data_IF_074893340209
#
_entry.id   IF_074893340209
#
_cell.length_a   1.000
_cell.length_b   1.000
_cell.length_c   1.000
_cell.angle_alpha   90.00
_cell.angle_beta   90.00
_cell.angle_gamma   90.00
#
_symmetry.space_group_name_H-M   'P 1'
#
loop_
_entity.id
_entity.type
_entity.pdbx_description
1 polymer ?
#
# COMPACT_ATOMS: atom_id res chain seq x y z
N UNK A 1 42.70 2.74 -1.50
CA UNK A 1 41.98 3.76 -2.63
C UNK A 1 42.46 5.23 -1.72
N UNK A 2 42.64 6.52 -2.42
CA UNK A 2 43.27 7.90 -2.10
C UNK A 2 41.84 8.44 -2.24
N UNK A 3 41.58 8.86 -0.77
CA UNK A 3 40.60 10.06 -0.74
C UNK A 3 41.36 11.41 -1.37
N UNK A 4 40.34 11.75 -2.60
CA UNK A 4 40.92 13.00 -2.85
C UNK A 4 39.78 13.96 -2.93
N UNK A 5 39.33 14.30 -1.39
CA UNK A 5 38.52 15.56 -1.18
C UNK A 5 39.46 17.21 -1.90
N UNK A 6 38.76 17.90 -2.92
CA UNK A 6 39.33 18.71 -3.85
C UNK A 6 39.19 20.04 -2.83
N UNK A 7 40.72 20.80 -2.45
CA UNK A 7 40.84 21.46 -1.79
C UNK A 7 40.67 22.80 -2.06
N UNK A 8 40.59 23.21 -3.25
CA UNK A 8 40.85 24.40 -3.78
C UNK A 8 39.91 24.71 -4.89
N UNK A 9 38.87 25.84 -5.09
CA UNK A 9 38.21 25.99 -5.84
C UNK A 9 38.94 26.01 -7.72
N UNK A 10 39.88 26.32 -8.40
CA UNK A 10 40.28 25.63 -9.40
C UNK A 10 40.07 24.23 -9.67
N UNK A 11 40.12 23.53 -8.93
CA UNK A 11 40.29 21.86 -8.79
C UNK A 11 38.69 21.30 -8.90
N UNK A 12 38.10 22.60 -8.36
CA UNK A 12 36.49 21.86 -8.74
C UNK A 12 35.93 22.73 -10.29
N UNK A 13 36.47 23.77 -10.15
CA UNK A 13 36.30 24.29 -11.40
C UNK A 13 36.98 23.78 -13.01
N UNK A 14 37.94 22.87 -12.51
CA UNK A 14 38.13 21.50 -13.75
C UNK A 14 38.01 20.30 -13.64
N UNK A 15 36.66 19.84 -12.70
CA UNK A 15 36.25 18.82 -12.81
C UNK A 15 34.92 18.98 -13.11
N UNK A 16 33.91 19.81 -12.99
CA UNK A 16 33.10 20.80 -13.89
C UNK A 16 33.19 20.73 -15.06
N UNK A 17 34.65 21.51 -15.61
CA UNK A 17 34.59 21.30 -16.93
C UNK A 17 34.68 20.04 -18.04
N UNK A 18 35.77 19.18 -16.90
CA UNK A 18 35.83 17.38 -17.41
C UNK A 18 34.29 16.93 -17.48
N UNK A 19 33.76 17.19 -16.73
CA UNK A 19 32.27 16.47 -16.28
C UNK A 19 30.93 17.17 -17.57
N UNK A 20 31.28 18.36 -17.85
CA UNK A 20 30.70 18.81 -19.01
C UNK A 20 31.23 18.77 -20.49
N UNK A 21 32.36 18.07 -20.14
CA UNK A 21 32.53 17.60 -21.49
C UNK A 21 32.35 16.26 -21.94
N UNK A 22 32.16 15.06 -21.00
CA UNK A 22 31.81 13.74 -20.26
C UNK A 22 30.26 14.14 -21.04
N UNK A 23 29.56 14.61 -20.57
CA UNK A 23 28.27 15.02 -21.15
C UNK A 23 27.70 15.22 -22.70
N UNK A 24 28.45 16.40 -23.01
CA UNK A 24 28.47 16.28 -24.56
C UNK A 24 29.06 15.20 -25.26
N UNK A 25 30.39 14.17 -25.19
CA UNK A 25 30.66 13.26 -25.69
C UNK A 25 29.53 12.33 -25.63
N UNK A 26 28.72 11.85 -24.42
CA UNK A 26 27.80 11.15 -24.41
C UNK A 26 26.71 11.52 -25.41
N UNK A 27 26.30 12.79 -25.12
CA UNK A 27 25.09 12.93 -26.35
C UNK A 27 25.39 12.98 -27.67
N UNK A 28 26.94 13.09 -27.90
CA UNK A 28 27.68 13.26 -29.37
C UNK A 28 27.59 11.95 -29.87
N UNK A 29 27.09 10.77 -28.85
CA UNK A 29 27.62 9.11 -29.50
C UNK A 29 29.31 8.57 -29.30
N UNK A 30 29.83 9.50 -28.92
CA UNK A 30 31.56 9.21 -28.91
C UNK A 30 31.99 8.75 -27.39
N UNK A 31 31.27 7.99 -26.36
CA UNK A 31 31.92 7.93 -25.03
C UNK A 31 32.15 6.42 -25.21
N UNK A 32 33.86 5.82 -24.72
CA UNK A 32 33.74 4.37 -24.94
C UNK A 32 33.98 4.16 -23.09
N UNK A 33 33.47 2.96 -22.73
CA UNK A 33 33.75 2.41 -21.64
C UNK A 33 34.79 1.62 -21.95
N UNK A 34 36.28 1.33 -21.28
CA UNK A 34 36.71 0.34 -21.24
C UNK A 34 36.27 -0.14 -19.93
N UNK A 35 35.73 -1.72 -19.92
CA UNK A 35 35.35 -2.54 -19.25
C UNK A 35 36.39 -3.26 -19.05
N UNK A 36 37.27 -3.08 -17.43
CA UNK A 36 38.27 -4.09 -17.04
C UNK A 36 37.53 -5.44 -16.41
N UNK A 37 38.72 -6.30 -17.04
CA UNK A 37 37.57 -7.72 -17.24
C UNK A 37 38.44 -7.92 -15.64
N UNK A 38 37.23 -9.17 -15.30
CA UNK A 38 37.30 -10.27 -14.21
C UNK A 38 38.14 -11.20 -14.80
N UNK A 39 39.07 -11.49 -13.78
CA UNK A 39 39.55 -12.82 -13.59
C UNK A 39 40.97 -13.14 -12.19
N UNK A 40 40.97 -14.19 -11.72
CA UNK A 40 40.21 -15.45 -11.00
C UNK A 40 40.70 -15.71 -9.61
N UNK A 41 40.37 -17.13 -9.32
CA UNK A 41 40.72 -17.63 -7.84
C UNK A 41 42.04 -18.74 -7.81
N UNK A 42 42.53 -18.55 -6.98
CA UNK A 42 43.36 -19.47 -6.25
C UNK A 42 43.72 -19.76 -4.62
N UNK A 43 44.12 -20.38 -4.84
CA UNK A 43 44.63 -21.60 -3.07
C UNK A 43 45.91 -21.62 -2.31
N UNK A 44 45.71 -21.55 -1.20
CA UNK A 44 46.36 -21.81 0.18
C UNK A 44 47.86 -21.92 0.31
N UNK A 45 48.17 -21.72 1.33
CA UNK A 45 49.30 -22.32 2.37
C UNK A 45 49.42 -21.36 3.58
N UNK A 46 49.45 -22.38 4.58
CA UNK A 46 50.00 -22.08 6.17
C UNK A 46 50.74 -21.11 6.32
N UNK A 47 50.84 -20.77 7.88
CA UNK A 47 51.62 -20.44 9.27
C UNK A 47 53.25 -20.87 9.12
N UNK A 48 53.90 -20.21 10.12
CA UNK A 48 53.78 -20.06 11.63
C UNK A 48 54.04 -18.40 12.61
N UNK A 49 53.58 -18.09 13.23
CA UNK A 49 54.56 -17.69 14.47
C UNK A 49 55.48 -16.61 14.57
N UNK A 50 55.91 -15.28 15.26
CA UNK A 50 55.20 -14.96 16.73
C UNK A 50 55.80 -13.77 16.85
N UNK A 51 55.47 -13.46 18.23
CA UNK A 51 55.41 -11.66 18.76
C UNK A 51 56.37 -10.61 19.10
N UNK A 52 56.44 -9.44 19.34
CA UNK A 52 56.57 -8.41 20.28
C UNK A 52 55.54 -7.55 21.02
N UNK A 53 55.36 -7.67 22.58
CA UNK A 53 55.45 -6.38 23.38
C UNK A 53 55.12 -4.86 23.23
N UNK A 54 53.40 -4.76 24.02
CA UNK A 54 53.43 -4.67 25.23
C UNK A 54 54.56 -3.28 26.14
N UNK A 55 54.22 -2.58 25.59
CA UNK A 55 54.24 -1.14 26.64
C UNK A 55 52.80 -0.50 27.41
N UNK A 56 52.58 -0.43 28.49
CA UNK A 56 51.81 0.22 29.36
C UNK A 56 52.82 1.20 30.25
N UNK A 57 52.31 2.94 30.38
CA UNK A 57 52.42 3.50 31.49
C UNK A 57 51.52 4.65 30.92
N UNK A 58 50.74 4.67 31.65
CA UNK A 58 50.39 5.76 32.75
C UNK A 58 50.97 7.41 32.98
N UNK A 59 49.57 8.31 32.99
CA UNK A 59 49.60 9.40 33.98
C UNK A 59 48.24 9.78 33.84
N UNK A 60 47.81 9.81 35.15
CA UNK A 60 46.25 10.68 35.87
C UNK A 60 46.63 11.79 35.41
N UNK A 61 45.64 12.37 35.41
CA UNK A 61 45.02 13.96 36.20
C UNK A 61 43.56 14.87 35.47
N UNK A 62 42.86 14.29 36.56
CA UNK A 62 41.40 14.85 36.07
C UNK A 62 41.85 16.40 37.29
N UNK A 63 40.97 17.45 36.76
CA UNK A 63 39.20 17.82 36.68
C UNK A 63 39.53 19.18 36.07
N UNK A 64 37.90 19.24 35.33
CA UNK A 64 36.86 20.09 35.06
C UNK A 64 36.53 21.12 36.38
N UNK A 65 35.92 22.42 36.36
CA UNK A 65 35.07 23.03 34.95
C UNK A 65 34.81 24.48 34.81
N UNK A 66 34.34 24.70 33.44
CA UNK A 66 33.57 25.84 33.34
C UNK A 66 34.28 27.28 33.13
N UNK A 67 33.58 28.27 32.22
CA UNK A 67 32.52 28.69 31.32
C UNK A 67 32.98 29.77 30.31
N UNK A 68 32.42 30.07 29.05
CA UNK A 68 32.58 30.95 27.96
C UNK A 68 31.63 30.83 27.31
N UNK A 69 30.04 31.10 27.12
CA UNK A 69 29.99 32.73 26.90
C UNK A 69 29.91 32.94 25.52
N UNK A 70 28.75 32.76 24.66
CA UNK A 70 27.42 33.80 24.02
C UNK A 70 28.55 34.53 23.06
N UNK A 71 27.48 33.63 21.43
CA UNK A 71 26.70 34.51 20.66
C UNK A 71 25.45 33.87 19.89
N UNK A 72 24.77 33.95 19.02
CA UNK A 72 23.47 34.40 19.12
C UNK A 72 22.12 33.42 18.79
N UNK A 73 21.22 33.82 18.85
CA UNK A 73 20.09 32.73 18.07
C UNK A 73 19.85 32.51 17.15
N UNK A 74 20.00 31.47 16.12
CA UNK A 74 19.37 31.31 15.02
C UNK A 74 17.94 32.33 14.47
N UNK A 75 17.72 33.11 14.66
CA UNK A 75 16.20 33.67 14.17
C UNK A 75 16.88 34.48 12.69
N UNK A 76 16.78 33.93 12.00
CA UNK A 76 16.69 34.37 10.43
C UNK A 76 15.59 33.94 9.82
N UNK A 77 14.69 34.62 10.34
CA UNK A 77 13.57 35.30 9.71
C UNK A 77 12.57 34.79 9.05
N UNK A 78 10.73 34.48 9.63
CA UNK A 78 10.08 34.13 9.00
C UNK A 78 9.77 35.23 7.97
N UNK A 79 9.93 36.39 8.22
CA UNK A 79 10.32 37.64 7.25
C UNK A 79 10.60 37.39 5.91
N UNK A 80 11.85 36.43 6.00
CA UNK A 80 12.68 35.79 4.41
C UNK A 80 11.62 34.84 3.90
N UNK A 81 10.88 33.57 4.04
CA UNK A 81 9.49 32.80 3.95
C UNK A 81 8.50 33.35 3.19
N UNK A 82 8.18 34.47 4.12
CA UNK A 82 6.95 35.40 3.58
C UNK A 82 7.00 35.83 2.16
N UNK A 83 9.03 36.64 2.19
CA UNK A 83 8.80 37.55 1.31
C UNK A 83 8.78 36.55 -0.17
N UNK A 84 9.36 35.16 -0.06
CA UNK A 84 9.54 33.94 -1.47
C UNK A 84 8.04 33.47 -1.84
N UNK A 85 7.20 33.72 -0.77
CA UNK A 85 5.88 33.19 -0.82
C UNK A 85 5.15 34.37 -1.43
N UNK A 86 4.95 35.53 -1.61
CA UNK A 86 4.78 36.55 -2.39
C UNK A 86 5.28 36.94 -3.26
N UNK A 87 6.36 36.84 -3.32
CA UNK A 87 7.20 36.98 -5.05
C UNK A 87 7.01 35.49 -5.90
N UNK A 88 6.67 34.47 -5.07
CA UNK A 88 6.14 33.13 -6.01
C UNK A 88 4.69 33.25 -6.61
N UNK A 89 3.91 33.85 -5.74
CA UNK A 89 1.93 34.55 -5.85
C UNK A 89 2.40 35.39 -6.77
N UNK A 90 3.16 36.31 -7.11
CA UNK A 90 3.00 37.31 -8.19
C UNK A 90 3.37 36.76 -9.81
N UNK A 91 4.78 36.18 -8.89
CA UNK A 91 5.32 35.31 -10.33
C UNK A 91 3.70 34.13 -10.79
N UNK A 92 3.35 33.63 -10.27
CA UNK A 92 1.89 32.97 -10.64
C UNK A 92 1.09 33.77 -11.61
N UNK A 93 0.82 34.67 -11.47
CA UNK A 93 -0.04 35.59 -11.85
C UNK A 93 0.29 36.21 -13.43
N UNK A 94 1.42 35.94 -13.78
CA UNK A 94 2.30 36.09 -15.06
C UNK A 94 2.03 35.47 -15.84
N UNK A 95 1.85 33.54 -15.70
CA UNK A 95 1.84 32.84 -16.26
C UNK A 95 0.79 32.79 -17.22
N UNK A 96 0.56 32.76 -18.79
CA UNK A 96 -0.41 32.83 -19.54
C UNK A 96 -0.67 31.35 -19.38
N UNK A 97 -2.23 31.13 -19.55
CA UNK A 97 -2.99 29.84 -19.54
C UNK A 97 -2.37 29.31 -20.62
N UNK A 98 -2.01 27.85 -20.74
CA UNK A 98 -1.74 26.82 -22.13
C UNK A 98 -3.34 26.52 -22.48
N UNK A 99 -4.08 27.68 -23.58
CA UNK A 99 -5.02 26.57 -24.29
C UNK A 99 -6.42 26.50 -23.54
N UNK A 100 -7.49 26.13 -24.53
CA UNK A 100 -8.97 26.65 -24.06
C UNK A 100 -9.70 25.55 -24.19
N UNK A 101 -10.92 25.78 -23.87
CA UNK A 101 -12.07 24.86 -24.03
C UNK A 101 -12.40 23.75 -22.61
N UNK A 102 -13.53 23.74 -21.75
CA UNK A 102 -15.05 24.94 -21.96
C UNK A 102 -15.59 25.47 -21.08
N UNK A 103 -16.07 26.41 -21.62
CA UNK A 103 -17.13 26.77 -20.16
C UNK A 103 -18.36 27.00 -19.94
N UNK A 104 -18.63 26.04 -19.12
CA UNK A 104 -20.21 25.43 -19.01
C UNK A 104 -20.17 24.64 -17.93
N UNK A 105 -19.09 23.92 -16.86
CA UNK A 105 -19.36 23.49 -15.82
C UNK A 105 -18.86 24.41 -14.42
N UNK A 106 -20.26 24.75 -13.31
CA UNK A 106 -20.58 24.87 -12.26
C UNK A 106 -19.16 24.61 -11.55
N UNK A 107 -18.10 25.58 -10.86
CA UNK A 107 -17.45 24.75 -9.79
C UNK A 107 -17.93 23.96 -9.02
N UNK A 108 -17.51 22.75 -8.91
CA UNK A 108 -17.75 21.97 -7.44
C UNK A 108 -17.52 22.84 -6.08
N UNK A 109 -18.22 22.64 -5.20
CA UNK A 109 -18.50 23.58 -4.26
C UNK A 109 -17.23 23.59 -3.44
N UNK A 110 -16.38 24.48 -2.53
CA UNK A 110 -15.55 24.28 -2.10
C UNK A 110 -15.51 23.40 -0.63
N UNK A 111 -14.84 22.57 -0.73
CA UNK A 111 -14.44 21.65 0.40
C UNK A 111 -14.91 22.17 1.30
N UNK A 112 -16.43 21.49 2.42
CA UNK A 112 -16.15 22.02 3.84
C UNK A 112 -15.18 22.08 4.73
N UNK A 113 -14.41 22.65 5.40
CA UNK A 113 -13.98 23.01 6.47
C UNK A 113 -14.16 21.89 8.26
N UNK A 114 -13.49 20.82 7.94
CA UNK A 114 -13.29 19.94 9.25
C UNK A 114 -13.04 20.94 10.54
N UNK A 115 -14.16 21.09 11.41
CA UNK A 115 -14.36 21.90 12.62
C UNK A 115 -13.75 21.04 13.44
N UNK A 116 -12.92 21.75 14.69
CA UNK A 116 -12.28 21.45 15.96
C UNK A 116 -13.50 21.40 17.04
N UNK A 117 -13.97 20.51 18.07
CA UNK A 117 -14.56 20.73 18.99
C UNK A 117 -13.73 21.15 20.02
N UNK A 118 -14.09 22.09 21.42
CA UNK A 118 -13.44 22.65 22.32
C UNK A 118 -12.67 21.45 23.20
N UNK A 119 -13.26 19.91 23.23
CA UNK A 119 -12.32 18.87 24.00
C UNK A 119 -11.28 18.48 22.53
N UNK A 120 -10.98 19.48 21.69
CA UNK A 120 -10.06 18.94 20.98
C UNK A 120 -10.05 17.68 20.26
N UNK A 121 -11.37 17.24 20.10
CA UNK A 121 -12.44 16.32 18.87
C UNK A 121 -11.83 17.64 17.45
N UNK A 122 -12.22 16.43 16.52
CA UNK A 122 -12.02 17.25 15.14
C UNK A 122 -13.76 16.44 14.46
N UNK A 123 -14.81 17.44 14.68
CA UNK A 123 -16.06 16.91 13.92
C UNK A 123 -16.16 16.82 12.18
N UNK A 124 -16.41 15.69 11.86
CA UNK A 124 -16.24 15.20 10.38
C UNK A 124 -17.60 14.95 9.69
N UNK A 125 -18.49 15.39 10.50
CA UNK A 125 -19.99 15.38 10.06
C UNK A 125 -20.49 16.04 8.90
N UNK A 126 -19.49 16.95 8.24
CA UNK A 126 -19.41 17.55 6.95
C UNK A 126 -18.75 16.37 5.75
N UNK A 127 -18.04 15.83 6.60
CA UNK A 127 -17.81 14.35 5.55
C UNK A 127 -18.94 13.59 5.43
N UNK A 128 -19.83 13.75 6.21
CA UNK A 128 -21.55 12.62 5.78
C UNK A 128 -22.37 13.42 5.37
N UNK A 129 -22.19 14.14 4.90
CA UNK A 129 -23.55 14.99 4.08
C UNK A 129 -24.94 13.98 3.83
N UNK A 130 -26.70 13.87 3.62
CA UNK A 130 -27.09 12.71 3.52
C UNK A 130 -27.29 12.53 2.11
N UNK A 131 -27.32 11.50 1.82
CA UNK A 131 -27.44 11.26 0.11
C UNK A 131 -28.47 11.99 -0.35
N UNK A 132 -28.86 12.63 -0.83
CA UNK A 132 -29.31 14.25 -1.89
C UNK A 132 -30.66 13.19 -2.66
N UNK A 133 -31.62 13.22 -1.77
CA UNK A 133 -33.41 12.88 -2.16
C UNK A 133 -33.16 13.56 -4.18
N UNK A 134 -32.94 13.09 -5.09
CA UNK A 134 -33.75 12.72 -6.28
C UNK A 134 -34.90 12.74 -6.13
N UNK A 135 -35.73 13.69 -6.36
CA UNK A 135 -37.45 13.64 -6.43
C UNK A 135 -37.70 13.18 -8.05
N UNK A 136 -38.36 11.87 -7.97
CA UNK A 136 -38.97 10.95 -9.45
C UNK A 136 -39.57 12.55 -9.90
N UNK A 137 -39.35 12.49 -11.55
CA UNK A 137 -40.12 13.08 -12.29
C UNK A 137 -40.06 11.64 -13.21
N UNK A 138 -41.44 11.78 -13.09
CA UNK A 138 -42.03 10.51 -14.12
C UNK A 138 -42.35 11.63 -15.63
N UNK A 139 -41.73 11.21 -16.94
CA UNK A 139 -42.35 11.22 -17.94
C UNK A 139 -42.36 10.64 -19.26
N UNK A 140 -43.56 11.04 -20.09
CA UNK A 140 -43.94 9.70 -20.96
C UNK A 140 -42.94 8.90 -21.71
N UNK A 141 -43.42 7.28 -22.18
CA UNK A 141 -42.69 7.14 -23.86
C UNK A 141 -43.12 7.27 -24.84
N UNK A 142 -42.26 8.02 -26.25
CA UNK A 142 -42.62 7.74 -27.37
C UNK A 142 -41.41 7.52 -28.09
N UNK A 143 -41.78 6.01 -29.13
CA UNK A 143 -40.94 5.24 -30.03
C UNK A 143 -40.45 6.18 -31.05
N UNK A 144 -39.15 6.43 -31.61
CA UNK A 144 -39.13 5.61 -32.85
C UNK A 144 -37.36 5.60 -33.63
N UNK A 145 -37.08 4.63 -33.91
CA UNK A 145 -35.77 4.36 -35.11
C UNK A 145 -34.85 5.43 -35.25
N UNK A 146 -33.48 5.11 -34.75
CA UNK A 146 -32.44 4.66 -36.14
C UNK A 146 -31.81 6.06 -36.07
N UNK A 147 -30.28 5.72 -35.81
CA UNK A 147 -28.77 6.06 -36.36
C UNK A 147 -27.94 5.56 -34.73
N UNK A 148 -26.64 4.60 -35.50
CA UNK A 148 -25.59 4.56 -34.86
C UNK A 148 -24.98 6.06 -35.00
N UNK A 149 -24.05 6.14 -33.80
CA UNK A 149 -22.33 6.01 -34.40
C UNK A 149 -21.31 6.00 -32.93
N UNK A 150 -20.48 5.05 -33.30
CA UNK A 150 -18.79 5.16 -33.29
C UNK A 150 -18.70 5.30 -31.56
N UNK A 151 -17.97 3.84 -31.09
CA UNK A 151 -17.05 3.53 -29.66
C UNK A 151 -16.20 4.44 -30.31
N UNK A 152 -15.50 5.37 -28.95
CA UNK A 152 -14.57 5.80 -28.50
C UNK A 152 -13.37 4.63 -28.14
N UNK A 153 -12.29 4.14 -28.83
CA UNK A 153 -11.91 2.88 -28.71
C UNK A 153 -10.41 4.16 -28.07
N UNK A 154 -10.42 3.64 -26.11
CA UNK A 154 -8.88 4.09 -25.56
C UNK A 154 -8.50 2.96 -24.86
N UNK A 155 -7.52 2.37 -25.24
CA UNK A 155 -6.74 1.11 -25.16
C UNK A 155 -5.24 1.57 -24.61
N UNK A 156 -4.54 1.97 -24.09
CA UNK A 156 -3.74 2.20 -23.41
C UNK A 156 -3.00 0.83 -22.77
N UNK A 157 -1.56 0.45 -23.26
CA UNK A 157 -1.13 -1.16 -22.95
C UNK A 157 0.33 -0.61 -22.07
N UNK A 158 0.28 -1.27 -20.59
CA UNK A 158 0.85 -2.18 -20.24
C UNK A 158 2.49 -0.95 -19.65
N UNK A 159 2.64 -1.49 -18.43
CA UNK A 159 3.72 -1.28 -17.78
C UNK A 159 4.25 -1.56 -16.03
N UNK A 160 4.46 -2.57 -16.07
CA UNK A 160 4.89 -3.11 -14.59
C UNK A 160 4.34 -3.63 -13.13
N UNK A 161 4.12 -4.87 -13.23
CA UNK A 161 3.20 -5.72 -12.33
C UNK A 161 3.95 -5.30 -10.40
N UNK A 162 3.10 -3.99 -9.95
CA UNK A 162 3.53 -4.57 -8.63
C UNK A 162 2.21 -5.33 -7.81
N UNK A 163 2.34 -6.58 -7.73
CA UNK A 163 1.38 -7.28 -7.25
C UNK A 163 1.46 -6.85 -5.59
N UNK A 164 0.09 -6.57 -5.45
CA UNK A 164 -0.17 -6.79 -4.15
C UNK A 164 -0.09 -8.10 -3.53
N UNK A 165 1.09 -8.53 -2.80
CA UNK A 165 0.75 -9.87 -2.24
C UNK A 165 0.37 -9.84 -0.86
N UNK A 166 -1.22 -10.21 -1.03
CA UNK A 166 -2.05 -11.09 0.27
C UNK A 166 -1.56 -12.30 0.26
N UNK A 167 -0.77 -12.45 1.17
CA UNK A 167 0.16 -13.67 1.29
C UNK A 167 -1.22 -14.66 2.26
N UNK A 168 -1.43 -15.61 1.45
CA UNK A 168 -2.04 -16.92 2.13
C UNK A 168 -1.21 -18.25 2.45
N UNK A 169 -1.56 -19.05 3.52
CA UNK A 169 -0.60 -20.60 3.59
C UNK A 169 -1.62 -21.39 4.44
N UNK A 170 -2.32 -21.85 3.94
CA UNK A 170 -3.36 -22.81 4.71
C UNK A 170 -3.10 -24.18 3.69
N UNK A 171 -2.56 -25.00 4.07
CA UNK A 171 -2.88 -26.53 3.59
C UNK A 171 -3.63 -27.42 4.30
N UNK A 172 -4.23 -28.36 3.64
CA UNK A 172 -5.37 -28.98 3.97
C UNK A 172 -5.53 -30.31 2.97
N UNK A 173 -5.46 -31.71 3.29
CA UNK A 173 -5.72 -32.56 2.93
C UNK A 173 -6.76 -33.52 3.64
N UNK A 174 -7.89 -33.90 2.71
CA UNK A 174 -9.00 -35.22 3.52
C UNK A 174 -8.22 -36.36 3.89
N UNK A 175 -9.71 -36.81 4.63
CA UNK A 175 -9.53 -38.44 4.76
C UNK A 175 -10.76 -38.68 6.15
N UNK A 176 -11.50 -39.58 5.73
CA UNK A 176 -12.48 -39.72 6.71
C UNK A 176 -12.56 -41.41 7.69
N UNK A 177 -14.18 -40.44 8.14
CA UNK A 177 -14.40 -41.59 9.63
C UNK A 177 -13.78 -41.68 11.22
N UNK A 178 -14.64 -41.86 11.52
CA UNK A 178 -14.69 -41.93 12.95
C UNK A 178 -14.12 -42.84 14.65
N UNK A 179 -14.16 -41.46 15.43
CA UNK A 179 -13.85 -42.50 16.62
C UNK A 179 -14.08 -41.11 18.11
N UNK A 180 -14.86 -41.48 19.08
CA UNK A 180 -15.25 -40.92 20.37
C UNK A 180 -14.41 -40.61 21.52
N UNK A 181 -13.73 -39.85 22.03
CA UNK A 181 -13.55 -39.34 23.28
C UNK A 181 -12.52 -38.58 23.70
N UNK A 182 -13.09 -37.38 24.35
CA UNK A 182 -12.13 -36.66 25.43
C UNK A 182 -11.37 -35.96 25.14
N UNK A 183 -11.10 -34.48 25.14
CA UNK A 183 -10.07 -33.33 25.16
C UNK A 183 -8.39 -33.19 25.57
N UNK A 184 -7.68 -32.40 25.17
CA UNK A 184 -7.10 -31.30 26.02
C UNK A 184 -6.64 -30.09 24.71
N UNK A 185 -7.56 -28.80 24.78
CA UNK A 185 -7.16 -28.10 24.24
C UNK A 185 -6.23 -27.78 22.51
N UNK A 186 -7.14 -27.74 21.80
CA UNK A 186 -6.97 -27.56 20.64
C UNK A 186 -6.33 -26.16 20.76
N UNK A 187 -5.30 -26.17 19.68
CA UNK A 187 -4.95 -25.07 18.92
C UNK A 187 -6.05 -25.47 17.35
N UNK A 188 -7.25 -25.41 17.09
CA UNK A 188 -7.66 -25.93 16.36
C UNK A 188 -7.68 -25.16 15.32
N UNK A 189 -7.22 -26.08 13.71
CA UNK A 189 -7.40 -25.14 12.85
C UNK A 189 -8.45 -25.12 12.25
N UNK A 190 -8.73 -23.53 12.74
CA UNK A 190 -9.90 -22.92 12.60
C UNK A 190 -10.48 -23.07 10.34
N UNK A 191 -11.77 -23.68 10.50
CA UNK A 191 -12.04 -23.58 9.00
C UNK A 191 -13.48 -23.25 9.06
N UNK A 192 -13.59 -22.40 7.99
CA UNK A 192 -14.78 -21.83 7.98
C UNK A 192 -15.74 -22.64 6.43
N UNK A 193 -17.06 -23.10 7.78
CA UNK A 193 -17.86 -24.38 7.20
C UNK A 193 -17.89 -24.00 5.68
N UNK A 194 -18.30 -24.89 4.79
CA UNK A 194 -18.83 -24.87 3.49
C UNK A 194 -20.03 -23.88 3.35
N UNK A 195 -21.06 -24.24 4.00
CA UNK A 195 -22.54 -23.95 4.46
C UNK A 195 -22.33 -22.71 5.04
N UNK A 196 -21.70 -21.64 5.13
CA UNK A 196 -21.71 -20.43 6.20
C UNK A 196 -22.77 -19.86 5.30
N UNK A 197 -23.56 -18.74 6.38
CA UNK A 197 -24.93 -18.46 6.28
C UNK A 197 -24.07 -16.87 5.78
N UNK A 198 -24.96 -16.04 5.10
CA UNK A 198 -24.68 -14.90 4.92
C UNK A 198 -25.32 -13.84 6.33
N UNK A 199 -24.25 -13.19 6.30
CA UNK A 199 -24.07 -12.21 8.03
C UNK A 199 -22.67 -11.56 7.65
N UNK A 200 -22.84 -11.35 8.83
CA UNK A 200 -21.22 -10.51 9.37
C UNK A 200 -20.38 -11.26 10.70
N UNK A 201 -19.49 -11.70 10.18
CA UNK A 201 -18.60 -12.38 11.07
C UNK A 201 -17.68 -12.00 11.90
N UNK A 202 -17.23 -11.33 13.29
CA UNK A 202 -16.31 -10.97 13.63
C UNK A 202 -14.99 -11.37 13.99
N UNK A 203 -15.01 -12.96 14.40
CA UNK A 203 -13.91 -13.66 14.52
C UNK A 203 -13.55 -15.08 13.45
N UNK A 204 -13.25 -14.47 12.59
CA UNK A 204 -13.15 -15.66 11.35
C UNK A 204 -11.58 -15.24 11.21
N UNK A 205 -10.35 -16.02 10.98
CA UNK A 205 -9.27 -15.92 11.32
C UNK A 205 -8.72 -15.64 10.05
N UNK A 206 -7.44 -14.93 9.69
CA UNK A 206 -7.15 -14.45 8.11
C UNK A 206 -6.91 -15.59 7.27
N UNK A 207 -6.17 -16.57 7.77
CA UNK A 207 -6.11 -17.37 6.78
C UNK A 207 -7.09 -18.34 6.61
N UNK A 208 -8.58 -18.59 7.59
CA UNK A 208 -9.67 -19.51 7.39
C UNK A 208 -10.51 -18.42 6.46
N UNK A 209 -10.10 -17.11 6.66
CA UNK A 209 -11.26 -16.34 5.60
C UNK A 209 -10.95 -16.82 3.99
N UNK A 210 -9.66 -16.30 3.51
CA UNK A 210 -8.83 -16.57 2.62
C UNK A 210 -9.15 -18.21 2.10
N UNK A 211 -8.37 -19.07 2.94
CA UNK A 211 -9.57 -20.54 2.26
C UNK A 211 -10.85 -20.54 2.43
N UNK A 212 -11.72 -19.73 2.95
CA UNK A 212 -13.13 -19.60 2.76
C UNK A 212 -14.00 -19.98 1.80
N UNK A 213 -15.40 -20.47 1.61
CA UNK A 213 -16.10 -20.43 0.53
C UNK A 213 -16.70 -19.25 0.14
N UNK A 214 -17.44 -18.68 -1.23
CA UNK A 214 -17.32 -17.39 -1.42
C UNK A 214 -16.32 -16.70 -2.71
N UNK A 215 -17.26 -16.23 -2.77
CA UNK A 215 -16.22 -15.21 -4.33
C UNK A 215 -15.67 -14.16 -3.42
N UNK A 216 -14.73 -13.64 -3.82
CA UNK A 216 -13.91 -12.25 -2.96
C UNK A 216 -13.63 -11.94 -4.24
N UNK A 217 -13.30 -10.04 -3.90
CA UNK A 217 -12.81 -9.44 -5.04
C UNK A 217 -11.29 -9.86 -5.40
N UNK A 218 -10.26 -10.01 -5.14
CA UNK A 218 -8.98 -10.75 -5.55
C UNK A 218 -9.06 -11.93 -6.24
N UNK A 219 -10.42 -12.81 -6.13
CA UNK A 219 -10.75 -13.64 -7.01
C UNK A 219 -11.25 -12.80 -8.08
N UNK A 220 -11.76 -12.17 -8.06
CA UNK A 220 -13.14 -11.76 -9.42
C UNK A 220 -11.87 -10.53 -10.06
N UNK A 221 -10.73 -10.24 -9.69
CA UNK A 221 -10.07 -9.89 -10.40
C UNK A 221 -8.48 -11.03 -11.33
N UNK A 222 -8.79 -11.99 -11.04
CA UNK A 222 -8.41 -13.51 -11.58
C UNK A 222 -9.56 -13.50 -12.24
N UNK A 223 -10.70 -13.43 -12.47
CA UNK A 223 -11.31 -13.58 -13.35
C UNK A 223 -11.27 -12.91 -14.99
N UNK A 224 -11.10 -11.74 -13.77
CA UNK A 224 -10.68 -10.27 -15.27
C UNK A 224 -9.63 -10.40 -15.76
N UNK A 225 -8.63 -11.00 -15.16
CA UNK A 225 -7.59 -11.31 -16.14
C UNK A 225 -7.78 -12.45 -17.19
N UNK A 226 -8.12 -13.35 -16.96
CA UNK A 226 -8.63 -14.79 -17.03
C UNK A 226 -8.74 -15.62 -16.41
N UNK A 227 -10.44 -16.42 -17.26
CA UNK A 227 -11.30 -17.26 -16.01
C UNK A 227 -10.19 -18.47 -15.77
N UNK A 228 -9.13 -18.96 -16.50
CA UNK A 228 -8.11 -19.51 -16.42
C UNK A 228 -7.37 -19.39 -15.21
N UNK A 229 -7.11 -18.34 -14.96
CA UNK A 229 -5.83 -17.79 -13.61
C UNK A 229 -6.55 -18.00 -12.80
N UNK A 230 -8.00 -17.90 -12.51
CA UNK A 230 -8.61 -18.25 -11.00
C UNK A 230 -8.28 -19.91 -10.72
N UNK A 231 -8.61 -20.88 -11.51
CA UNK A 231 -8.01 -22.08 -11.47
C UNK A 231 -6.73 -22.45 -11.23
N UNK A 232 -5.72 -21.50 -12.20
CA UNK A 232 -4.00 -22.05 -12.06
C UNK A 232 -3.86 -21.22 -10.30
N UNK A 233 -4.28 -20.15 -9.65
CA UNK A 233 -3.63 -19.37 -8.23
C UNK A 233 -4.21 -20.74 -7.47
N UNK A 234 -5.53 -21.38 -7.68
CA UNK A 234 -5.85 -22.43 -6.73
C UNK A 234 -4.55 -23.87 -6.53
N UNK A 235 -3.77 -23.96 -7.82
CA UNK A 235 -3.86 -25.26 -8.03
C UNK A 235 -2.03 -24.60 -8.33
N UNK A 236 -1.80 -23.83 -8.10
CA UNK A 236 -0.18 -23.71 -8.89
C UNK A 236 0.34 -23.71 -6.83
N UNK A 237 1.92 -24.51 -6.99
CA UNK A 237 2.69 -24.64 -5.97
C UNK A 237 2.76 -23.43 -5.33
N UNK A 238 3.20 -22.86 -4.04
CA UNK A 238 3.61 -21.59 -3.59
C UNK A 238 4.90 -21.80 -3.00
N UNK A 239 6.06 -20.81 -3.57
CA UNK A 239 7.34 -20.59 -2.76
C UNK A 239 7.27 -20.19 -1.45
N UNK A 240 7.21 -20.86 -0.45
CA UNK A 240 7.50 -20.34 1.23
C UNK A 240 8.37 -19.66 1.24
N UNK A 241 9.47 -19.72 0.70
CA UNK A 241 10.71 -18.96 1.07
C UNK A 241 10.54 -17.60 0.86
N UNK A 242 9.90 -17.32 -0.73
CA UNK A 242 9.58 -15.79 -0.71
C UNK A 242 8.70 -15.45 -0.16
N UNK A 243 7.50 -16.14 0.06
CA UNK A 243 6.57 -15.78 0.95
C UNK A 243 6.74 -14.84 2.28
N UNK A 244 8.27 -15.28 3.19
CA UNK A 244 8.58 -14.46 4.18
C UNK A 244 9.16 -13.23 4.27
N UNK A 245 9.06 -12.76 3.09
CA UNK A 245 9.69 -11.17 2.98
C UNK A 245 8.48 -9.96 3.75
N UNK A 246 9.24 -9.52 4.78
CA UNK A 246 8.33 -8.62 5.13
C UNK A 246 7.49 -7.58 4.32
N UNK A 247 6.41 -7.66 4.42
CA UNK A 247 5.51 -6.86 3.85
C UNK A 247 5.02 -5.55 4.91
N UNK A 248 5.81 -4.43 4.14
CA UNK A 248 5.76 -3.03 5.31
C UNK A 248 4.55 -2.47 5.34
N UNK A 249 3.30 -2.56 4.22
CA UNK A 249 2.01 -2.51 3.78
C UNK A 249 1.28 -3.75 5.42
N UNK A 250 1.25 -4.59 5.29
CA UNK A 250 0.99 -5.70 6.35
C UNK A 250 1.11 -5.27 7.48
N UNK A 251 2.13 -4.55 7.59
CA UNK A 251 2.89 -4.30 9.48
C UNK A 251 1.65 -2.66 9.79
N UNK A 252 1.95 -1.85 8.78
CA UNK A 252 1.16 -0.36 8.64
C UNK A 252 0.20 -0.69 9.07
N UNK A 253 -0.58 -1.63 7.68
CA UNK A 253 -2.51 -2.56 8.31
C UNK A 253 -2.85 -2.32 9.60
N UNK A 254 -2.18 -3.61 10.42
CA UNK A 254 -2.24 -4.35 11.47
C UNK A 254 -1.90 -3.39 12.68
N UNK A 255 -0.82 -2.62 12.23
CA UNK A 255 -0.43 -1.13 13.40
C UNK A 255 -1.43 -0.14 13.94
N UNK A 256 -2.25 -0.17 12.62
CA UNK A 256 -3.23 1.38 12.64
C UNK A 256 -4.79 0.69 12.97
N UNK A 257 -4.91 -0.80 12.73
CA UNK A 257 -6.25 -1.59 12.65
C UNK A 257 -6.69 -2.23 14.07
N UNK A 258 -5.39 -3.43 14.08
CA UNK A 258 -5.32 -4.00 15.10
C UNK A 258 -4.06 -4.20 16.02
N UNK A 259 -4.45 -2.88 16.38
CA UNK A 259 -2.83 -2.75 17.83
C UNK A 259 -1.77 -3.57 18.63
N UNK A 260 -3.37 -4.37 18.93
CA UNK A 260 -3.54 -5.58 19.60
C UNK A 260 -2.54 -6.91 19.52
N UNK A 261 -3.08 -7.36 18.12
CA UNK A 261 -2.82 -8.20 17.45
C UNK A 261 -1.17 -7.95 16.58
N UNK A 262 -0.83 -6.51 16.34
CA UNK A 262 0.47 -6.22 16.17
C UNK A 262 1.62 -6.55 16.60
N UNK A 263 1.03 -6.58 18.42
CA UNK A 263 2.04 -6.98 19.00
C UNK A 263 2.86 -8.39 19.36
N UNK A 264 1.47 -8.80 18.91
CA UNK A 264 1.81 -10.35 18.59
C UNK A 264 2.28 -10.94 17.32
N UNK A 265 2.24 -10.23 16.87
CA UNK A 265 2.56 -10.64 15.08
C UNK A 265 4.17 -9.81 14.72
N UNK A 266 4.24 -9.11 15.03
CA UNK A 266 5.69 -8.24 14.86
C UNK A 266 5.95 -8.31 16.24
N UNK A 267 7.59 -8.03 16.11
CA UNK A 267 8.77 -7.29 17.15
C UNK A 267 9.64 -6.69 15.84
N UNK A 268 10.26 -5.31 16.70
CA UNK A 268 10.96 -4.44 16.15
C UNK A 268 12.48 -4.90 17.11
N UNK A 269 13.19 -5.39 16.11
CA UNK A 269 14.71 -5.53 16.27
C UNK A 269 15.16 -4.47 17.22
N UNK A 270 16.40 -4.66 18.23
CA UNK A 270 16.85 -3.50 18.51
C UNK A 270 18.16 -3.30 17.38
N UNK A 271 18.91 -2.01 17.50
CA UNK A 271 19.88 -1.45 17.12
C UNK A 271 20.94 -2.35 17.09
N UNK A 272 21.91 -3.03 16.26
CA UNK A 272 23.11 -4.14 16.32
C UNK A 272 23.88 -2.83 15.82
N UNK A 273 24.83 -3.18 16.68
CA UNK A 273 26.84 -2.72 15.88
C UNK A 273 26.74 -3.57 14.92
N UNK A 274 26.59 -4.16 13.22
CA UNK A 274 27.28 -5.12 12.58
C UNK A 274 28.22 -5.15 11.92
N UNK A 275 29.35 -3.78 12.66
CA UNK A 275 30.91 -3.68 12.82
C UNK A 275 31.61 -4.53 13.22
N UNK A 276 30.68 -5.01 14.69
CA UNK A 276 31.52 -5.58 15.50
C UNK A 276 31.35 -7.50 15.68
N UNK A 277 32.36 -8.20 16.24
CA UNK A 277 31.90 -9.31 16.19
C UNK A 277 30.25 -9.59 17.38
N UNK A 278 31.18 -8.82 18.01
CA UNK A 278 29.91 -8.97 19.17
C UNK A 278 28.43 -8.50 18.60
N UNK A 279 28.61 -7.50 18.15
CA UNK A 279 27.11 -6.94 17.64
C UNK A 279 26.22 -7.71 16.60
N UNK A 280 27.26 -8.35 15.70
CA UNK A 280 26.33 -9.54 14.62
C UNK A 280 26.07 -10.89 15.34
N UNK A 281 26.90 -11.28 16.23
CA UNK A 281 26.77 -12.42 17.49
C UNK A 281 25.25 -12.28 18.06
N UNK A 282 25.31 -10.78 18.64
CA UNK A 282 23.74 -10.39 19.28
C UNK A 282 22.67 -10.27 18.76
N UNK A 283 22.91 -9.92 17.27
CA UNK A 283 21.79 -9.82 16.44
C UNK A 283 21.15 -11.15 15.78
N UNK A 284 22.36 -12.52 15.72
CA UNK A 284 21.73 -13.62 15.25
C UNK A 284 21.32 -14.36 16.41
N UNK A 285 21.88 -14.40 17.89
CA UNK A 285 21.04 -14.80 18.61
C UNK A 285 19.42 -14.44 18.98
N UNK A 286 19.23 -13.09 18.70
CA UNK A 286 17.96 -12.68 18.85
C UNK A 286 17.57 -13.06 17.75
N UNK A 287 17.72 -13.10 16.42
CA UNK A 287 16.67 -13.75 15.24
C UNK A 287 16.50 -15.13 15.06
N UNK A 288 17.95 -16.21 15.96
CA UNK A 288 17.38 -17.73 16.28
C UNK A 288 16.34 -17.35 17.59
N UNK A 289 16.57 -16.64 18.49
CA UNK A 289 15.27 -16.55 19.49
C UNK A 289 14.03 -16.10 18.85
N UNK A 290 13.81 -15.93 17.99
CA UNK A 290 13.06 -15.60 17.28
C UNK A 290 12.02 -16.72 16.24
N UNK A 291 12.89 -17.38 15.65
CA UNK A 291 12.98 -18.28 14.43
C UNK A 291 11.99 -19.37 14.77
N UNK A 292 11.54 -19.84 16.40
CA UNK A 292 10.94 -20.83 16.29
C UNK A 292 9.40 -19.82 16.98
N UNK A 293 9.41 -18.54 16.92
CA UNK A 293 8.01 -17.94 17.33
C UNK A 293 6.92 -17.71 16.49
N UNK A 294 7.01 -17.88 15.14
CA UNK A 294 6.12 -17.30 13.92
C UNK A 294 5.98 -15.95 14.21
N UNK A 295 6.81 -15.35 14.83
CA UNK A 295 6.85 -13.56 14.72
C UNK A 295 7.67 -13.16 13.60
N UNK A 296 6.92 -12.11 12.92
CA UNK A 296 8.13 -11.79 11.89
C UNK A 296 8.96 -10.66 12.57
N UNK A 297 9.90 -10.78 12.47
CA UNK A 297 10.92 -9.69 12.57
C UNK A 297 11.25 -8.58 11.58
N UNK A 298 10.96 -7.68 12.36
CA UNK A 298 11.38 -6.30 11.47
C UNK A 298 12.86 -5.80 12.18
N UNK A 299 13.65 -4.99 11.48
CA UNK A 299 14.84 -3.90 11.65
C UNK A 299 14.51 -2.95 11.75
N UNK A 300 15.38 -2.74 13.30
CA UNK A 300 15.18 -1.34 13.60
C UNK A 300 14.68 0.26 12.61
N UNK A 301 15.64 0.03 11.19
CA UNK A 301 15.21 1.20 10.66
C UNK A 301 13.49 0.60 9.85
N UNK A 302 13.07 -0.51 10.14
CA UNK A 302 11.91 -0.39 9.39
C UNK A 302 10.62 -0.10 10.68
N UNK A 303 11.18 -0.62 11.80
CA UNK A 303 10.60 -0.32 12.90
C UNK A 303 10.14 1.60 12.79
N UNK A 304 11.40 1.99 12.91
CA UNK A 304 11.97 3.53 12.73
C UNK A 304 10.33 3.74 11.81
N UNK A 305 10.59 3.56 10.65
CA UNK A 305 9.95 4.01 9.39
C UNK A 305 8.61 3.91 9.99
N UNK A 306 7.99 2.39 10.62
CA UNK A 306 6.34 2.21 10.51
C UNK A 306 5.89 3.20 11.31
N UNK A 307 6.55 3.38 12.49
CA UNK A 307 6.05 4.57 13.49
C UNK A 307 6.11 5.83 13.08
N UNK A 308 7.26 6.34 12.20
CA UNK A 308 6.61 7.75 11.50
C UNK A 308 5.84 7.88 10.64
N UNK A 309 5.43 6.70 10.25
CA UNK A 309 3.99 6.34 9.21
C UNK A 309 2.93 6.57 9.83
N UNK A 310 2.74 5.70 11.04
CA UNK A 310 1.97 6.10 12.29
C UNK A 310 1.54 7.13 12.46
N UNK A 311 2.68 7.70 13.34
CA UNK A 311 2.96 8.93 13.53
C UNK A 311 2.45 9.84 12.49
N UNK A 312 2.04 9.90 11.06
CA UNK A 312 2.36 10.75 10.67
C UNK A 312 0.02 10.45 10.36
N UNK A 313 0.01 9.39 10.18
CA UNK A 313 -1.30 8.90 10.25
C UNK A 313 -2.29 9.52 10.88
N UNK A 314 -1.84 9.69 12.31
CA UNK A 314 -2.12 10.35 13.57
C UNK A 314 -2.30 11.58 14.07
N UNK A 315 -1.60 12.38 12.77
CA UNK A 315 -1.52 13.89 12.72
C UNK A 315 -2.20 14.16 11.62
N UNK A 316 -3.01 13.56 10.90
CA UNK A 316 -3.67 13.72 10.25
C UNK A 316 -5.56 13.67 10.80
N UNK A 317 -5.95 14.69 10.91
CA UNK A 317 -7.21 14.92 11.45
C UNK A 317 -8.15 13.77 11.07
N UNK A 318 -8.48 13.95 9.30
CA UNK A 318 -10.06 13.14 9.31
C UNK A 318 -9.04 11.82 9.40
N UNK A 319 -8.14 11.29 9.56
CA UNK A 319 -7.74 9.71 9.83
C UNK A 319 -7.57 9.72 11.07
N UNK A 320 -7.35 10.25 12.12
CA UNK A 320 -7.31 9.91 13.46
C UNK A 320 -8.46 10.03 13.84
N UNK A 321 -9.42 10.38 13.04
CA UNK A 321 -10.88 10.60 13.63
C UNK A 321 -11.77 9.21 13.20
N UNK A 322 -11.17 8.91 12.05
CA UNK A 322 -11.80 7.93 11.42
C UNK A 322 -11.00 6.35 12.17
N UNK A 323 -10.03 6.36 12.30
CA UNK A 323 -8.97 5.53 13.59
C UNK A 323 -10.23 4.98 14.70
N UNK A 324 -9.78 6.27 15.41
CA UNK A 324 -10.90 6.19 16.94
C UNK A 324 -11.98 5.92 16.54
N UNK A 325 -12.61 6.20 15.75
CA UNK A 325 -14.29 6.47 15.67
C UNK A 325 -14.86 5.05 16.06
N UNK A 326 -15.80 4.52 16.47
CA UNK A 326 -16.14 3.29 16.80
C UNK A 326 -16.70 2.81 15.84
N UNK A 327 -16.35 1.75 15.72
CA UNK A 327 -16.23 0.45 14.21
C UNK A 327 -15.95 -0.73 14.67
N UNK A 328 -15.97 -1.25 13.80
CA UNK A 328 -15.28 -2.54 13.73
C UNK A 328 -14.10 -3.03 12.67
N UNK A 329 -13.22 -3.81 12.58
CA UNK A 329 -12.02 -3.76 12.21
C UNK A 329 -11.70 -4.99 11.60
N UNK A 330 -11.31 -5.88 10.50
CA UNK A 330 -11.56 -6.68 9.92
C UNK A 330 -12.42 -8.07 10.42
N UNK A 331 -13.34 -7.58 9.84
CA UNK A 331 -14.98 -8.40 10.43
C UNK A 331 -15.04 -8.98 8.48
N UNK A 332 -15.27 -10.27 8.58
CA UNK A 332 -16.04 -11.19 7.31
C UNK A 332 -17.73 -11.08 6.91
N UNK A 333 -17.81 -10.25 5.95
CA UNK A 333 -19.30 -10.10 5.19
C UNK A 333 -19.41 -10.88 4.27
N UNK A 334 -20.63 -12.05 4.64
CA UNK A 334 -20.97 -12.70 3.15
C UNK A 334 -22.60 -12.53 2.66
N UNK A 335 -22.62 -12.65 1.76
CA UNK A 335 -23.83 -12.60 1.19
C UNK A 335 -24.30 -13.37 -0.47
N UNK A 336 -25.21 -13.83 -0.71
CA UNK A 336 -25.86 -14.00 -1.55
C UNK A 336 -26.18 -13.27 -3.00
N UNK A 337 -25.15 -12.83 -3.49
CA UNK A 337 -25.54 -12.22 -5.25
C UNK A 337 -27.38 -12.65 -5.27
N UNK A 338 -27.83 -11.13 -5.36
CA UNK A 338 -29.24 -11.82 -5.95
C UNK A 338 -29.57 -12.30 -7.72
N UNK A 339 -28.23 -11.93 -8.13
CA UNK A 339 -28.64 -11.97 -10.13
C UNK A 339 -27.96 -13.04 -10.15
N UNK A 340 -26.62 -13.60 -9.59
CA UNK A 340 -25.86 -15.11 -9.74
C UNK A 340 -26.20 -16.16 -8.64
N UNK A 341 -26.73 -15.63 -7.39
CA UNK A 341 -26.70 -16.68 -6.61
C UNK A 341 -25.71 -17.38 -5.69
N UNK A 342 -24.67 -16.39 -5.93
CA UNK A 342 -23.67 -16.92 -5.70
C UNK A 342 -22.92 -16.14 -4.42
N UNK A 343 -22.51 -16.97 -3.47
CA UNK A 343 -22.01 -16.88 -2.43
C UNK A 343 -20.95 -15.65 -2.77
N UNK A 344 -20.85 -14.75 -2.42
CA UNK A 344 -19.92 -13.26 -2.25
C UNK A 344 -18.89 -13.11 -0.75
N UNK A 345 -17.76 -12.55 -0.87
CA UNK A 345 -17.33 -12.43 0.67
C UNK A 345 -16.18 -10.93 0.17
N UNK A 346 -16.33 -10.31 1.60
CA UNK A 346 -15.20 -8.74 1.79
C UNK A 346 -14.97 -9.10 3.51
N UNK A 347 -14.19 -8.18 2.99
CA UNK A 347 -13.45 -7.83 4.32
C UNK A 347 -13.06 -6.88 4.55
N UNK A 348 -13.82 -5.73 4.78
CA UNK A 348 -13.82 -4.38 5.22
C UNK A 348 -12.49 -4.10 6.73
N UNK A 349 -11.57 -3.44 6.29
CA UNK A 349 -10.38 -2.63 7.09
C UNK A 349 -11.21 -2.08 8.48
N UNK A 350 -12.11 -1.31 8.42
CA UNK A 350 -12.38 -1.06 8.95
C UNK A 350 -14.22 -0.33 8.47
N UNK A 351 -15.13 -0.48 9.44
CA UNK A 351 -16.42 0.23 9.16
C UNK A 351 -16.86 0.88 10.79
N UNK A 352 -17.19 2.29 10.07
CA UNK A 352 -18.04 2.74 11.72
C UNK A 352 -19.53 1.64 11.87
N UNK A 353 -19.33 2.01 13.48
CA UNK A 353 -20.92 1.62 13.51
C UNK A 353 -21.95 2.57 13.49
N UNK A 354 -21.56 4.23 13.79
CA UNK A 354 -22.62 4.91 13.97
C UNK A 354 -22.97 5.91 12.52
N UNK A 355 -22.16 5.24 11.26
CA UNK A 355 -22.03 6.19 10.47
C UNK A 355 -22.22 4.98 8.93
N UNK A 356 -22.58 4.90 8.14
CA UNK A 356 -22.45 4.02 7.17
C UNK A 356 -21.23 4.35 6.10
N UNK A 357 -19.84 4.19 6.80
CA UNK A 357 -18.49 3.99 5.66
C UNK A 357 -17.69 3.29 6.35
N UNK A 358 -17.20 2.49 5.39
CA UNK A 358 -15.72 1.92 5.19
C UNK A 358 -14.81 2.41 4.60
N UNK A 359 -13.68 1.95 5.45
CA UNK A 359 -11.97 2.63 5.55
C UNK A 359 -11.51 1.36 5.26
N UNK A 360 -10.65 1.92 4.03
CA UNK A 360 -9.44 0.65 3.41
C UNK A 360 -8.30 1.57 3.30
N UNK A 361 -7.15 0.57 3.82
CA UNK A 361 -6.11 1.40 4.43
C UNK A 361 -4.97 1.28 3.41
N UNK A 362 -4.49 1.79 2.41
CA UNK A 362 -3.21 1.34 1.32
C UNK A 362 -2.36 2.00 1.89
N UNK A 363 -1.13 1.59 1.60
CA UNK A 363 0.62 1.79 1.76
C UNK A 363 0.91 1.75 -0.24
N UNK A 364 1.27 3.18 -0.03
CA UNK A 364 1.25 3.83 -1.69
C UNK A 364 2.95 3.73 -1.31
N UNK A 365 3.87 3.77 -2.63
CA UNK A 365 5.39 3.96 -3.04
C UNK A 365 5.66 5.54 -2.80
N UNK A 366 4.45 5.99 -3.65
CA UNK A 366 4.73 7.88 -3.53
C UNK A 366 3.36 7.88 -3.99
N UNK A 367 2.52 9.07 -3.31
CA UNK A 367 1.20 9.50 -3.20
C UNK A 367 0.69 10.19 -4.54
N UNK A 368 1.58 10.41 -5.90
CA UNK A 368 1.20 10.92 -6.91
C UNK A 368 0.73 9.83 -8.09
N UNK A 369 1.46 8.77 -7.37
CA UNK A 369 1.05 7.21 -8.10
C UNK A 369 -0.51 6.71 -7.44
N UNK A 370 -1.23 7.28 -6.43
CA UNK A 370 -2.24 6.66 -6.09
C UNK A 370 -3.56 6.64 -6.91
N UNK A 371 -3.50 7.63 -7.76
CA UNK A 371 -4.96 7.62 -8.94
C UNK A 371 -4.74 6.82 -9.68
N UNK A 372 -3.57 6.46 -10.02
CA UNK A 372 -3.20 5.17 -11.06
C UNK A 372 -3.74 4.26 -11.33
N UNK A 373 -3.08 4.40 -9.23
CA UNK A 373 -3.15 2.48 -8.61
C UNK A 373 -4.86 2.13 -8.46
N UNK A 374 -5.36 3.48 -8.22
CA UNK A 374 -6.96 2.94 -8.40
C UNK A 374 -7.50 2.01 -9.88
N UNK A 375 -6.75 2.74 -11.07
CA UNK A 375 -7.42 1.70 -12.14
C UNK A 375 -6.36 0.47 -12.04
N UNK A 376 -5.54 0.23 -12.27
CA UNK A 376 -4.15 -0.27 -12.04
C UNK A 376 -4.98 -1.91 -11.17
N UNK A 377 -5.03 -1.25 -9.75
CA UNK A 377 -5.00 -2.23 -8.87
C UNK A 377 -6.96 -2.44 -8.71
N UNK A 378 -7.24 -1.86 -9.81
CA UNK A 378 -8.99 -1.94 -9.83
C UNK A 378 -9.94 -2.17 -8.06
N UNK A 379 -8.94 -0.30 -7.65
CA UNK A 379 -9.51 -0.46 -6.55
C UNK A 379 -11.11 0.36 -6.07
N UNK A 380 -11.47 0.94 -7.64
CA UNK A 380 -13.07 1.03 -8.06
C UNK A 380 -14.08 -0.49 -7.61
N UNK A 381 -13.55 -1.19 -8.41
CA UNK A 381 -13.92 -2.35 -8.13
C UNK A 381 -14.41 -2.94 -6.74
N UNK A 382 -13.41 -2.97 -5.99
CA UNK A 382 -13.45 -3.25 -4.55
C UNK A 382 -13.90 -2.27 -4.06
N UNK A 383 -14.00 -1.20 -4.20
CA UNK A 383 -15.18 0.04 -3.18
C UNK A 383 -16.48 -0.60 -3.94
N UNK A 384 -16.67 -0.99 -5.07
CA UNK A 384 -18.24 -1.12 -5.32
C UNK A 384 -18.44 -2.54 -4.70
N UNK A 385 -17.59 -3.55 -4.80
CA UNK A 385 -18.38 -5.10 -4.43
C UNK A 385 -18.29 -4.74 -2.95
N UNK A 386 -17.68 -3.72 -2.20
CA UNK A 386 -17.77 -3.58 -0.92
C UNK A 386 -19.08 -3.00 0.05
N UNK A 387 -18.98 -2.21 -0.82
CA UNK A 387 -20.66 -0.80 -1.15
C UNK A 387 -21.69 -2.17 -0.62
N UNK A 388 -21.74 -3.16 -2.04
CA UNK A 388 -23.00 -3.81 -2.31
C UNK A 388 -22.64 -4.94 -1.26
N UNK A 389 -21.65 -5.50 -0.76
CA UNK A 389 -21.79 -6.67 0.59
C UNK A 389 -22.02 -5.99 1.67
N UNK A 390 -21.58 -4.84 2.12
CA UNK A 390 -22.42 -3.72 3.39
C UNK A 390 -23.77 -3.54 2.92
N UNK A 391 -24.47 -3.21 1.47
CA UNK A 391 -25.41 -2.94 1.22
C UNK A 391 -26.57 -4.08 1.50
N UNK A 392 -26.62 -5.18 1.27
CA UNK A 392 -26.61 -6.39 1.55
C UNK A 392 -26.89 -6.76 2.91
N UNK A 393 -26.26 -6.79 3.72
CA UNK A 393 -25.92 -6.74 5.37
C UNK A 393 -26.96 -6.16 5.62
N UNK A 394 -26.84 -4.96 5.75
CA UNK A 394 -27.40 -3.64 6.51
C UNK A 394 -28.69 -3.07 6.01
N UNK A 395 -28.84 -3.10 4.53
CA UNK A 395 -29.73 -2.50 4.05
C UNK A 395 -29.44 -1.00 3.74
N UNK A 396 -28.16 -0.22 3.75
CA UNK A 396 -28.08 1.12 3.69
C UNK A 396 -26.62 0.88 2.64
N UNK A 397 -26.66 2.45 1.46
CA UNK A 397 -25.30 1.91 1.01
C UNK A 397 -24.09 3.06 2.10
N UNK A 398 -23.00 2.43 1.86
CA UNK A 398 -21.57 2.95 2.65
C UNK A 398 -21.21 3.92 1.96
N UNK A 399 -20.90 5.41 2.48
CA UNK A 399 -19.78 5.62 1.65
C UNK A 399 -18.02 5.16 2.05
N UNK A 400 -17.13 4.60 0.71
CA UNK A 400 -16.24 4.20 0.74
C UNK A 400 -14.80 5.28 0.41
N UNK A 401 -14.13 5.10 1.70
CA UNK A 401 -12.98 5.79 1.75
C UNK A 401 -11.42 5.27 1.96
N UNK A 402 -10.41 5.50 0.78
CA UNK A 402 -8.98 5.30 1.33
C UNK A 402 -8.72 5.51 2.29
N UNK A 403 -7.39 5.58 2.75
CA UNK A 403 -6.39 5.75 3.78
C UNK A 403 -5.05 6.01 3.29
N UNK A 404 -5.00 6.55 2.20
CA UNK A 404 -3.44 6.19 1.35
C UNK A 404 -2.33 6.82 2.41
N UNK A 405 -1.24 6.20 2.78
CA UNK A 405 -0.03 6.47 3.58
C UNK A 405 0.87 6.46 2.73
N UNK A 406 1.86 7.23 1.95
CA UNK A 406 3.36 7.47 1.13
C UNK A 406 4.17 6.97 1.86
N UNK A 407 4.80 5.55 1.75
CA UNK A 407 6.40 4.98 2.12
C UNK A 407 7.64 6.18 1.02
N UNK A 408 7.25 6.74 0.57
CA UNK A 408 7.95 8.25 0.28
C UNK A 408 7.78 9.25 0.94
N UNK A 409 8.92 10.27 1.63
CA UNK A 409 8.97 11.06 2.16
C UNK A 409 8.93 12.52 1.35
N UNK A 410 8.00 13.49 1.76
CA UNK A 410 8.01 15.15 1.26
C UNK A 410 8.14 15.87 2.68
N UNK A 411 8.90 16.58 2.42
CA UNK A 411 9.09 17.75 3.52
C UNK A 411 9.86 17.13 4.81
N UNK A 412 10.33 15.65 4.55
CA UNK A 412 10.64 15.37 6.12
C UNK A 412 9.19 14.54 6.76
N UNK A 413 8.27 14.10 5.92
CA UNK A 413 7.25 13.07 6.85
C UNK A 413 6.76 12.29 5.68
N UNK A 414 6.06 11.76 6.20
CA UNK A 414 5.37 10.51 5.54
C UNK A 414 3.64 10.95 4.79
N UNK A 415 3.59 11.79 3.38
CA UNK A 415 2.12 12.33 2.93
C UNK A 415 1.03 11.19 3.44
N UNK A 416 0.37 11.07 4.31
CA UNK A 416 -1.06 10.72 4.41
C UNK A 416 -2.47 11.24 3.95
N UNK A 417 -3.50 10.82 2.98
CA UNK A 417 -4.20 11.24 2.24
C UNK A 417 -5.47 10.64 2.05
N UNK A 418 -6.54 11.49 2.50
CA UNK A 418 -8.18 10.73 2.82
C UNK A 418 -8.66 10.51 0.91
N UNK A 419 -9.17 9.75 0.78
CA UNK A 419 -10.11 9.50 -0.44
C UNK A 419 -11.30 9.30 -0.36
N UNK A 420 -12.22 9.70 -1.43
CA UNK A 420 -13.32 9.57 -1.42
C UNK A 420 -13.69 9.21 -3.31
N UNK A 421 -14.26 8.35 -3.50
CA UNK A 421 -14.06 8.25 -5.50
C UNK A 421 -15.24 9.12 -5.79
N UNK A 422 -15.52 9.52 -6.66
CA UNK A 422 -16.50 10.09 -7.51
C UNK A 422 -17.14 9.12 -8.20
N UNK A 423 -18.33 9.16 -8.26
CA UNK A 423 -19.69 8.24 -8.27
C UNK A 423 -19.44 8.08 -9.57
N UNK A 424 -18.65 8.72 -11.00
CA UNK A 424 -18.47 7.61 -12.07
C UNK A 424 -17.33 6.73 -11.39
N UNK A 425 -16.40 6.74 -10.98
CA UNK A 425 -15.61 5.73 -10.70
C UNK A 425 -16.23 4.68 -10.45
N UNK A 426 -17.13 4.92 -8.67
CA UNK A 426 -18.20 4.02 -8.63
C UNK A 426 -19.14 2.83 -9.89
N UNK A 427 -19.28 3.86 -10.15
CA UNK A 427 -20.39 3.22 -11.44
C UNK A 427 -19.64 2.42 -12.51
N UNK A 428 -18.05 2.88 -13.07
CA UNK A 428 -17.10 1.68 -13.67
C UNK A 428 -16.77 0.35 -12.94
N UNK A 429 -16.47 0.85 -11.35
CA UNK A 429 -16.28 -0.15 -10.84
C UNK A 429 -17.27 -1.50 -10.37
N UNK A 430 -18.78 -0.85 -10.02
CA UNK A 430 -20.12 -2.00 -10.49
C UNK A 430 -20.49 -2.51 -11.59
N UNK A 431 -20.13 -1.74 -12.42
CA UNK A 431 -20.22 -2.66 -14.21
C UNK A 431 -19.01 -3.65 -13.93
N UNK A 432 -17.88 -3.47 -13.68
CA UNK A 432 -16.79 -4.53 -14.24
C UNK A 432 -17.01 -5.35 -12.98
N UNK A 433 -17.20 -4.91 -11.44
CA UNK A 433 -18.11 -6.12 -10.56
C UNK A 433 -18.66 -7.18 -11.01
N UNK A 434 -20.13 -6.46 -11.48
CA UNK A 434 -21.15 -7.36 -12.41
C UNK A 434 -20.41 -8.40 -13.69
N UNK A 435 -19.57 -7.63 -14.02
CA UNK A 435 -19.28 -8.22 -15.43
C UNK A 435 -18.62 -9.40 -14.74
N UNK A 436 -17.80 -9.32 -14.13
CA UNK A 436 -16.51 -10.22 -13.28
C UNK A 436 -17.39 -11.45 -12.63
N UNK A 437 -18.39 -11.29 -11.90
CA UNK A 437 -19.25 -11.92 -10.89
C UNK A 437 -19.98 -13.17 -12.02
N UNK A 438 -20.50 -12.32 -13.02
CA UNK A 438 -21.24 -12.95 -13.92
C UNK A 438 -20.41 -13.87 -14.73
N UNK A 439 -19.64 -13.28 -15.02
CA UNK A 439 -18.72 -14.64 -15.73
C UNK A 439 -17.94 -15.51 -15.08
N UNK A 440 -17.92 -15.33 -14.20
CA UNK A 440 -17.08 -16.35 -12.65
C UNK A 440 -18.41 -17.36 -12.42
N UNK A 441 -19.85 -17.14 -12.41
CA UNK A 441 -20.95 -17.83 -12.09
C UNK A 441 -21.31 -18.79 -13.64
N UNK A 442 -21.01 -18.50 -14.94
CA UNK A 442 -21.05 -18.79 -15.85
C UNK A 442 -19.76 -19.91 -16.11
N UNK A 443 -18.43 -19.77 -15.85
CA UNK A 443 -17.58 -20.05 -15.27
C UNK A 443 -17.73 -21.85 -14.75
N UNK A 444 -18.43 -21.61 -13.47
CA UNK A 444 -18.76 -22.47 -12.12
C UNK A 444 -19.77 -23.17 -13.11
N UNK A 445 -20.55 -22.71 -13.10
CA UNK A 445 -22.08 -23.54 -13.66
C UNK A 445 -22.07 -24.46 -14.73
N UNK A 446 -20.64 -24.05 -15.99
CA UNK A 446 -20.55 -24.73 -17.00
C UNK A 446 -19.37 -25.72 -16.87
N UNK A 447 -19.12 -25.62 -15.76
CA UNK A 447 -17.10 -26.03 -15.71
C UNK A 447 -16.61 -26.05 -16.68
N UNK A 448 -16.18 -25.26 -17.35
CA UNK A 448 -15.40 -23.85 -18.54
C UNK A 448 -14.80 -22.89 -18.04
N UNK A 449 -13.54 -22.75 -18.06
CA UNK A 449 -12.64 -21.95 -17.57
C UNK A 449 -12.06 -20.97 -18.84
N UNK A 450 -12.04 -21.95 -19.90
CA UNK A 450 -11.27 -21.31 -20.60
C UNK A 450 -9.72 -22.11 -20.68
N UNK A 451 -8.53 -22.09 -21.84
CA UNK A 451 -7.11 -22.04 -21.83
C UNK A 451 -6.39 -21.14 -21.36
N UNK A 452 -6.24 -20.19 -20.80
CA UNK A 452 -5.53 -19.19 -20.50
C UNK A 452 -5.01 -18.01 -21.03
N UNK A 453 -5.17 -18.76 -22.85
CA UNK A 453 -5.00 -17.55 -23.41
C UNK A 453 -5.44 -16.04 -23.81
N UNK A 454 -4.27 -15.15 -23.36
CA UNK A 454 -4.54 -13.86 -23.62
C UNK A 454 -3.97 -13.71 -25.12
N UNK A 455 -4.61 -12.35 -25.43
CA UNK A 455 -4.48 -11.70 -26.90
C UNK A 455 -3.52 -10.54 -26.53
N UNK A 456 -2.16 -10.84 -27.09
CA UNK A 456 -1.25 -9.62 -26.76
C UNK A 456 -1.57 -9.11 -28.18
N UNK A 457 -2.12 -7.77 -28.27
CA UNK A 457 -2.45 -6.70 -29.42
C UNK A 457 -0.95 -5.79 -29.30
N UNK A 458 -0.24 -5.72 -30.25
CA UNK A 458 0.61 -4.35 -31.13
C UNK A 458 0.29 -3.39 -29.97
N UNK A 459 1.46 -2.88 -29.23
CA UNK A 459 1.00 -1.30 -29.10
C UNK A 459 1.32 -0.09 -30.06
N UNK A 460 0.47 0.80 -28.92
CA UNK A 460 0.67 1.98 -29.63
C UNK A 460 1.35 2.71 -29.86
N UNK A 461 2.45 2.49 -29.54
CA UNK A 461 4.08 3.08 -30.20
C UNK A 461 4.92 2.15 -31.10
N UNK A 462 4.12 0.88 -31.49
CA UNK A 462 4.64 -0.09 -32.93
C UNK A 462 3.42 0.18 -33.56
N UNK A 463 2.42 1.01 -33.78
CA UNK A 463 1.39 0.67 -34.74
C UNK A 463 1.67 1.80 -35.97
N UNK A 464 2.81 2.99 -35.60
CA UNK A 464 3.24 3.50 -36.71
C UNK A 464 2.95 5.07 -36.75
#
# INVERSE_FOLDING_TARGET
MPDNTPTTHEENAARLRQAGKCLRDIEAGRFQCDEEKQHPTGELADEPATPEAVEQDTTEHHPDPQPLENEPPVSQTEAGYQKIRAELHEARKNIPPKNPVDVGKQPAAEPEAVTRNADGTFDVSALFPPPSSQTEKTEARTERDGETPKESNQQETAGDTGQEITTDGGSGTGGDEAGEAADPVENGNFTVPDDIQPGIYYDIPNEAYHAGPGVSKSQLDDIAVCPAFYQWRKSAPVDTEKTKALDMGTALHCRLLEPDEFKKRFIIAPEFNRRTTAGKEEEKAFLESCENSGITVMTSEEGRKLELMYGSVMAHPGCRALLEAEGKTESSIYWTDTETGELCRIRPDKFLTNSPLILDVKKVADMSRFARHVEEFRYHVQAAMYCEGWKAYSGETPRFAFLAVSESIDCGKYPVHLYILEDEHHDIGYSLFRRDLNTYHKCKSSNKWGWGFEIIERPYWARG
#
